data_IF_671463426264
#
_entry.id   IF_671463426264
#
_cell.length_a   1.000
_cell.length_b   1.000
_cell.length_c   1.000
_cell.angle_alpha   90.00
_cell.angle_beta   90.00
_cell.angle_gamma   90.00
#
_symmetry.space_group_name_H-M   'P 1'
#
loop_
_entity.id
_entity.type
_entity.pdbx_description
1 polymer ?
#
# COMPACT_ATOMS: atom_id res chain seq x y z
N UNK A 1 -18.56 7.31 -17.41
CA UNK A 1 -18.28 5.93 -17.31
C UNK A 1 -18.18 5.20 -15.99
N UNK A 2 -19.18 4.02 -15.87
CA UNK A 2 -18.03 3.37 -14.39
C UNK A 2 -17.02 3.26 -14.58
N UNK A 3 -16.25 3.06 -13.26
CA UNK A 3 -14.47 2.83 -13.17
C UNK A 3 -14.63 1.41 -13.50
N UNK A 4 -13.47 1.32 -14.48
CA UNK A 4 -13.29 -0.27 -14.34
C UNK A 4 -12.67 -0.78 -12.85
N UNK A 5 -12.78 -2.40 -13.16
CA UNK A 5 -12.36 -2.83 -11.57
C UNK A 5 -11.07 -2.53 -11.88
N UNK A 6 -10.18 -2.44 -12.66
CA UNK A 6 -9.10 -2.57 -12.81
C UNK A 6 -8.18 -1.08 -12.27
N UNK A 7 -9.18 0.31 -13.04
CA UNK A 7 -8.86 1.41 -12.00
C UNK A 7 -8.71 1.74 -11.02
N UNK A 8 -10.27 1.40 -10.32
CA UNK A 8 -10.28 0.58 -8.88
C UNK A 8 -8.70 0.27 -7.75
N UNK A 9 -8.73 -0.73 -8.56
CA UNK A 9 -7.56 -1.21 -7.60
C UNK A 9 -6.35 -0.34 -8.24
N UNK A 10 -6.14 -0.11 -9.17
CA UNK A 10 -4.61 0.93 -9.56
C UNK A 10 -4.93 2.74 -8.41
N UNK A 11 -6.11 2.89 -8.41
CA UNK A 11 -6.41 4.11 -7.07
C UNK A 11 -6.12 3.85 -6.04
N UNK A 12 -6.86 2.39 -5.41
CA UNK A 12 -6.46 1.70 -4.07
C UNK A 12 -4.65 1.34 -3.75
N UNK A 13 -4.16 1.01 -5.19
CA UNK A 13 -2.94 0.65 -4.79
C UNK A 13 -2.20 2.06 -4.57
N UNK A 14 -2.44 3.43 -5.43
CA UNK A 14 -1.63 4.61 -5.07
C UNK A 14 -1.99 5.34 -3.98
N UNK A 15 -3.19 5.26 -3.16
CA UNK A 15 -3.24 5.78 -1.75
C UNK A 15 -2.77 4.82 -0.77
N UNK A 16 -2.46 3.12 -0.89
CA UNK A 16 -1.69 2.62 -0.01
C UNK A 16 -0.29 2.94 0.07
N UNK A 17 0.33 3.05 -1.82
CA UNK A 17 1.65 3.75 -1.72
C UNK A 17 2.22 5.08 -0.95
N UNK A 18 1.29 6.20 -0.66
CA UNK A 18 0.85 7.16 -0.20
C UNK A 18 1.03 7.44 1.26
N UNK A 19 0.27 6.04 1.92
CA UNK A 19 0.55 6.07 2.75
C UNK A 19 2.01 4.92 3.69
N UNK A 20 2.08 4.22 3.40
CA UNK A 20 3.82 3.61 3.31
C UNK A 20 4.94 4.75 3.18
N UNK A 21 4.78 5.59 1.91
CA UNK A 21 5.27 6.58 1.77
C UNK A 21 5.44 7.75 3.27
N UNK A 22 4.61 8.22 3.86
CA UNK A 22 4.03 8.88 5.11
C UNK A 22 4.32 8.20 5.93
N UNK A 23 4.45 6.89 6.57
CA UNK A 23 5.38 6.72 7.20
C UNK A 23 6.23 6.59 7.01
N UNK A 24 7.61 6.78 6.09
CA UNK A 24 8.48 6.63 6.08
C UNK A 24 9.02 7.52 6.01
N UNK A 25 8.98 8.56 5.99
CA UNK A 25 8.83 10.15 5.67
C UNK A 25 8.53 10.45 7.69
N UNK A 26 7.74 9.69 8.19
CA UNK A 26 7.46 9.98 9.23
C UNK A 26 8.80 9.59 10.43
N UNK A 27 9.02 8.04 9.98
CA UNK A 27 9.88 7.82 10.68
C UNK A 27 11.25 8.32 10.94
N UNK A 28 11.72 8.64 9.28
CA UNK A 28 13.41 9.43 8.83
C UNK A 28 12.93 10.94 9.21
N UNK A 29 12.06 11.79 9.79
CA UNK A 29 12.07 12.93 9.89
C UNK A 29 11.71 13.31 11.00
N UNK A 30 11.04 12.59 11.66
CA UNK A 30 10.48 12.82 13.39
C UNK A 30 10.13 11.26 14.17
N UNK A 31 11.66 10.50 14.35
CA UNK A 31 11.39 9.44 14.60
C UNK A 31 10.54 9.32 16.22
N UNK A 32 9.60 8.61 16.39
CA UNK A 32 8.98 8.20 17.63
C UNK A 32 10.05 8.09 18.86
N UNK A 33 9.50 8.73 19.90
CA UNK A 33 10.62 8.86 20.94
C UNK A 33 10.65 7.78 22.07
N UNK A 34 9.86 6.95 21.41
CA UNK A 34 10.07 5.44 22.51
C UNK A 34 10.06 4.12 21.14
N UNK A 35 10.88 3.51 21.78
CA UNK A 35 10.90 1.79 20.69
C UNK A 35 9.65 1.12 20.55
N UNK A 36 8.60 1.52 21.45
CA UNK A 36 7.49 0.55 21.49
C UNK A 36 6.46 1.47 20.39
N UNK A 37 6.84 2.76 20.10
CA UNK A 37 5.96 3.50 19.00
C UNK A 37 6.48 3.08 17.71
N UNK A 38 8.05 3.37 17.96
CA UNK A 38 8.60 2.79 16.37
C UNK A 38 8.59 1.02 15.82
N UNK A 39 8.02 0.17 16.77
CA UNK A 39 7.87 -1.15 16.37
C UNK A 39 6.44 -1.01 15.81
N UNK A 40 5.87 -0.26 16.53
CA UNK A 40 3.88 -0.08 16.10
C UNK A 40 4.02 0.05 14.61
N UNK A 41 5.00 1.62 13.91
CA UNK A 41 5.08 2.17 12.93
C UNK A 41 5.53 1.02 12.03
N UNK A 42 6.25 0.76 12.24
CA UNK A 42 7.31 -0.67 11.68
C UNK A 42 6.08 -1.66 11.16
N UNK A 43 5.49 -2.09 12.06
CA UNK A 43 4.47 -3.47 12.36
C UNK A 43 3.36 -2.45 10.76
N UNK A 44 2.68 -1.38 11.18
CA UNK A 44 2.07 -1.02 10.42
C UNK A 44 2.13 -0.44 9.11
N UNK A 45 3.98 0.01 8.71
CA UNK A 45 3.96 0.08 7.55
C UNK A 45 4.37 -1.98 6.81
N UNK A 46 4.45 -3.05 7.65
CA UNK A 46 4.53 -3.83 7.35
C UNK A 46 3.24 -4.55 6.33
N UNK A 47 2.20 -4.51 7.58
CA UNK A 47 0.49 -4.20 6.89
C UNK A 47 0.82 -4.07 5.54
N UNK A 48 0.71 -2.40 5.55
CA UNK A 48 0.70 -1.58 4.34
C UNK A 48 1.31 -2.49 2.94
N UNK A 49 2.35 -2.56 3.14
CA UNK A 49 3.34 -3.51 1.72
C UNK A 49 2.53 -5.01 1.67
N UNK A 50 2.40 -5.38 2.79
CA UNK A 50 1.19 -7.08 2.29
C UNK A 50 0.33 -6.56 1.63
N UNK A 51 -0.61 -5.34 1.82
CA UNK A 51 -1.95 -4.54 1.29
C UNK A 51 -1.36 -4.38 -0.04
N UNK A 52 -0.20 -3.70 -0.06
CA UNK A 52 -0.17 -3.26 -1.73
C UNK A 52 0.22 -4.64 -2.53
N UNK A 53 1.24 -5.56 -2.13
CA UNK A 53 1.62 -6.67 -2.74
C UNK A 53 0.20 -7.96 -3.05
N UNK A 54 -0.92 -7.47 -2.32
CA UNK A 54 -1.71 -8.26 -2.75
C UNK A 54 -2.66 -7.53 -3.95
N UNK A 55 -3.01 -6.77 -3.55
CA UNK A 55 -3.65 -5.27 -4.62
C UNK A 55 -2.72 -5.48 -6.10
N UNK A 56 -0.94 -5.83 -5.91
CA UNK A 56 -0.61 -6.15 -7.46
C UNK A 56 -0.55 -7.26 -7.89
N UNK A 57 -1.01 -8.09 -6.92
CA UNK A 57 -1.33 -9.78 -7.46
C UNK A 57 -3.07 -9.33 -8.04
N UNK A 58 -3.20 -9.09 -7.35
CA UNK A 58 -5.16 -8.63 -8.45
C UNK A 58 -4.87 -7.90 -9.49
N UNK A 59 -4.21 -6.87 -9.70
CA UNK A 59 -4.38 -5.99 -10.84
C UNK A 59 -3.40 -7.45 -11.88
N UNK A 60 -2.62 -8.11 -11.47
CA UNK A 60 -1.95 -8.98 -12.40
C UNK A 60 -2.99 -9.86 -12.93
N UNK A 61 -3.88 -10.77 -12.14
CA UNK A 61 -4.82 -11.52 -12.36
C UNK A 61 -6.07 -11.04 -13.42
N UNK A 62 -6.35 -9.78 -13.07
CA UNK A 62 -7.44 -8.79 -13.99
C UNK A 62 -6.55 -8.77 -15.22
N UNK A 63 -5.45 -8.67 -15.58
CA UNK A 63 -4.80 -8.24 -16.71
C UNK A 63 -4.90 -9.59 -17.46
N UNK A 64 -4.24 -10.49 -16.76
CA UNK A 64 -4.69 -12.04 -17.55
C UNK A 64 -6.00 -12.43 -18.03
N UNK A 65 -6.88 -11.95 -17.11
CA UNK A 65 -8.63 -12.31 -17.60
C UNK A 65 -8.84 -11.40 -18.87
N UNK A 66 -8.16 -10.55 -18.94
CA UNK A 66 -8.98 -9.70 -20.16
C UNK A 66 -8.11 -9.84 -21.18
N UNK A 67 -7.21 -10.58 -21.44
CA UNK A 67 -6.22 -11.13 -22.75
C UNK A 67 -6.73 -12.69 -23.13
N UNK A 68 -7.43 -12.98 -21.70
CA UNK A 68 -8.48 -14.33 -22.98
C UNK A 68 -9.72 -14.37 -23.29
#
# INVERSE_FOLDING_TARGET
>A
MPQSPRELLEKELEAVVRDIQTIEDQIANDPPDTSGELLRLREIQRTYRGIAASIKQAIALENSRSIA
#
